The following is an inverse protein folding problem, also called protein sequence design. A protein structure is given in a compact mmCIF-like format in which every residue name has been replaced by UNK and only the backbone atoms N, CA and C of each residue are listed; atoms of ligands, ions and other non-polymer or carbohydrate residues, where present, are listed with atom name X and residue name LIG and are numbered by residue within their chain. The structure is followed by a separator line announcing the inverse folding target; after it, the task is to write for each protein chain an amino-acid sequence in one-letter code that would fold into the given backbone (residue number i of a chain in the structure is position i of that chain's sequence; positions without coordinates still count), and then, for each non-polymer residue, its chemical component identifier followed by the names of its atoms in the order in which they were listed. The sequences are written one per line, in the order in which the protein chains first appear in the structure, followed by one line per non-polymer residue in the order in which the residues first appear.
data_IF_295920580575
#
_entry.id   IF_295920580575
#
_cell.length_a   1.000
_cell.length_b   1.000
_cell.length_c   1.000
_cell.angle_alpha   90.00
_cell.angle_beta   90.00
_cell.angle_gamma   90.00
#
_symmetry.space_group_name_H-M   'P 1'
#
loop_
_entity.id
_entity.type
_entity.pdbx_description
1 polymer ?
#
# COMPACT_ATOMS: atom_id res chain seq x y z
N UNK A 1 14.84 -8.87 -1.34
CA UNK A 1 14.33 -8.04 -2.15
C UNK A 1 13.02 -7.67 -0.58
N UNK A 2 12.86 -6.59 0.33
CA UNK A 2 12.26 -5.94 1.05
C UNK A 2 10.87 -6.36 0.49
N UNK A 3 9.66 -7.04 1.40
CA UNK A 3 8.36 -7.14 0.21
C UNK A 3 7.78 -6.18 1.01
N UNK A 4 7.96 -4.96 0.11
CA UNK A 4 6.64 -3.84 0.16
C UNK A 4 5.26 -3.71 -0.29
N UNK A 5 4.59 -4.32 -0.33
CA UNK A 5 3.56 -3.63 -0.85
C UNK A 5 2.98 -2.51 -0.52
N UNK A 6 2.14 -1.50 -1.85
CA UNK A 6 1.81 -0.41 -1.91
C UNK A 6 0.05 -0.21 -2.18
N UNK A 7 -0.73 -0.25 -1.17
CA UNK A 7 -1.86 -0.75 -1.07
C UNK A 7 -2.59 1.07 -1.72
N UNK A 8 -3.86 0.82 -2.19
CA UNK A 8 -4.00 2.41 -2.61
C UNK A 8 -5.80 2.14 -2.07
N UNK A 9 -6.17 2.59 -1.03
CA UNK A 9 -7.68 2.04 -1.01
C UNK A 9 -8.48 3.55 -1.62
N UNK A 10 -9.42 2.70 -1.99
CA UNK A 10 -10.25 3.86 -2.90
C UNK A 10 -11.77 3.31 -2.40
N UNK A 11 -12.59 4.53 -3.35
CA UNK A 11 -13.91 4.47 -3.15
C UNK A 11 -14.72 4.06 -4.39
N UNK A 12 -15.70 3.58 -4.93
CA UNK A 12 -16.35 3.77 -6.31
C UNK A 12 -16.59 5.49 -6.32
N UNK A 13 -16.87 6.12 -7.66
CA UNK A 13 -17.51 6.91 -8.08
C UNK A 13 -17.32 8.13 -7.19
N UNK A 14 -15.63 8.42 -6.73
CA UNK A 14 -15.23 9.24 -5.72
C UNK A 14 -14.51 10.03 -7.02
N UNK A 15 -14.48 11.43 -6.72
CA UNK A 15 -13.45 12.05 -7.84
C UNK A 15 -12.13 12.70 -7.60
N UNK A 16 -11.91 12.52 -5.87
CA UNK A 16 -10.55 12.76 -5.43
C UNK A 16 -9.90 11.38 -6.00
N UNK A 17 -10.48 10.01 -5.66
CA UNK A 17 -10.31 8.96 -6.43
C UNK A 17 -10.03 8.74 -7.97
N UNK A 18 -11.16 8.94 -8.90
CA UNK A 18 -10.45 9.53 -10.12
C UNK A 18 -9.29 9.73 -10.42
N UNK A 19 -8.91 11.60 -9.83
CA UNK A 19 -7.99 12.34 -9.67
C UNK A 19 -6.40 11.70 -9.70
N UNK A 20 -6.88 10.78 -8.91
CA UNK A 20 -5.12 9.92 -8.30
C UNK A 20 -5.19 9.00 -9.35
N UNK A 21 -5.86 7.82 -9.95
CA UNK A 21 -6.15 7.16 -11.50
C UNK A 21 -5.49 8.00 -12.61
N UNK A 22 -5.82 9.17 -12.80
CA UNK A 22 -5.62 9.54 -13.77
C UNK A 22 -3.87 10.09 -13.55
N UNK A 23 -3.85 10.48 -12.41
CA UNK A 23 -2.28 10.66 -12.36
C UNK A 23 -1.07 9.88 -12.52
N UNK A 24 -2.13 8.44 -12.40
CA UNK A 24 -0.91 6.94 -12.16
C UNK A 24 -0.91 6.58 -13.58
N UNK A 25 -2.08 6.83 -14.42
CA UNK A 25 -1.76 6.72 -15.86
C UNK A 25 -0.73 7.36 -16.60
N UNK A 26 -0.07 8.66 -16.02
CA UNK A 26 0.90 9.19 -16.49
C UNK A 26 1.98 8.43 -15.81
N UNK A 27 2.20 7.53 -15.38
CA UNK A 27 3.21 6.71 -14.22
C UNK A 27 4.06 5.96 -15.68
N UNK A 28 5.25 5.65 -15.11
CA UNK A 28 5.69 4.32 -16.07
C UNK A 28 5.04 3.03 -15.73
N UNK A 29 4.76 1.51 -16.73
CA UNK A 29 4.49 0.90 -16.54
C UNK A 29 4.79 0.02 -14.98
N UNK A 30 6.09 -0.28 -14.61
CA UNK A 30 6.87 -0.51 -14.05
C UNK A 30 6.34 0.06 -12.26
N UNK A 31 5.76 1.48 -12.55
CA UNK A 31 5.67 2.33 -11.53
C UNK A 31 4.10 2.15 -11.28
N UNK A 32 3.25 1.72 -12.22
CA UNK A 32 2.05 1.50 -12.26
C UNK A 32 1.67 -0.02 -11.39
N UNK A 33 2.65 -0.76 -12.03
CA UNK A 33 2.57 -2.03 -11.04
C UNK A 33 2.56 -2.49 -10.05
N UNK A 34 3.65 -1.43 -8.99
CA UNK A 34 3.74 -1.49 -7.87
C UNK A 34 2.06 -1.17 -6.88
N UNK A 35 1.53 -0.09 -7.32
CA UNK A 35 0.45 0.14 -7.03
C UNK A 35 -0.89 -1.26 -6.99
N UNK A 36 -1.34 -1.52 -5.96
CA UNK A 36 -2.59 -1.85 -5.33
C UNK A 36 -3.72 -1.41 -4.91
N UNK A 37 -4.48 -0.78 -6.13
CA UNK A 37 -5.86 -0.60 -5.60
C UNK A 37 -6.60 -1.10 -5.35
N UNK A 38 -7.56 -1.00 -3.86
CA UNK A 38 -8.22 -1.69 -3.33
C UNK A 38 -9.42 -0.97 -2.42
N UNK A 39 -10.88 -1.92 -2.89
CA UNK A 39 -11.68 -1.08 -1.95
C UNK A 39 -11.77 -0.86 -0.69
N UNK A 40 -11.99 0.32 -1.03
CA UNK A 40 -12.38 0.89 1.19
C UNK A 40 -13.65 0.18 1.81
N UNK A 41 -14.60 -0.23 1.19
CA UNK A 41 -15.99 -0.75 1.24
C UNK A 41 -16.04 -1.91 0.85
N UNK A 42 -16.56 -2.80 1.13
CA UNK A 42 -17.48 -4.20 0.93
C UNK A 42 -18.68 -3.71 0.21
N UNK A 43 -19.16 -4.70 -0.77
CA UNK A 43 -20.98 -4.32 -1.07
C UNK A 43 -21.84 -4.16 0.08
N UNK A 44 -21.46 -4.56 0.71
CA UNK A 44 -22.36 -4.60 2.26
C UNK A 44 -22.59 -2.58 2.65
N UNK A 45 -21.25 -1.80 2.03
CA UNK A 45 -20.97 -0.76 2.75
C UNK A 45 -19.96 -0.53 3.99
N UNK A 46 -19.61 -1.74 4.57
CA UNK A 46 -18.78 -1.83 5.72
C UNK A 46 -17.16 -1.77 5.06
N UNK A 47 -16.38 -1.57 6.15
CA UNK A 47 -15.34 -1.41 5.63
C UNK A 47 -14.53 -2.94 4.93
N UNK A 48 -13.60 -3.28 4.42
CA UNK A 48 -12.55 -4.31 3.73
C UNK A 48 -12.41 -4.66 4.92
N UNK A 49 -11.66 -5.91 5.20
CA UNK A 49 -10.99 -7.10 5.99
C UNK A 49 -9.41 -6.25 6.21
N UNK A 50 -9.05 -5.80 4.74
CA UNK A 50 -8.03 -5.03 4.84
C UNK A 50 -8.06 -3.73 5.32
N UNK A 51 -8.96 -3.12 4.96
CA UNK A 51 -9.09 -1.27 5.43
C UNK A 51 -9.32 -1.57 7.69
N UNK A 52 -9.88 -2.77 7.26
CA UNK A 52 -10.24 -2.62 9.21
C UNK A 52 -8.94 -3.21 10.01
N UNK A 53 -7.83 -4.44 9.28
CA UNK A 53 -6.44 -4.42 9.46
C UNK A 53 -5.58 -3.32 9.56
N UNK A 54 -6.22 -2.44 8.39
CA UNK A 54 -4.68 -1.50 8.37
C UNK A 54 -5.43 -0.35 8.50
N UNK A 55 -6.65 -0.60 9.43
CA UNK A 55 -7.00 0.68 10.13
C UNK A 55 -7.08 1.91 9.26
N UNK A 56 -7.95 1.88 7.97
CA UNK A 56 -8.09 2.93 7.12
C UNK A 56 -9.85 3.28 6.87
N UNK A 57 -9.99 4.38 7.28
CA UNK A 57 -11.23 5.20 7.15
C UNK A 57 -12.13 5.64 6.59
N UNK A 58 -10.51 5.99 5.06
CA UNK A 58 -10.69 7.25 4.33
C UNK A 58 -10.48 6.96 3.29
N UNK A 59 -10.63 7.75 2.10
CA UNK A 59 -10.35 7.66 0.43
C UNK A 59 -10.09 8.92 -0.07
N UNK A 60 -8.76 8.88 -1.04
CA UNK A 60 -8.00 7.83 -1.26
C UNK A 60 -6.75 7.88 -0.30
N UNK A 61 -6.43 6.66 0.42
CA UNK A 61 -5.31 6.52 1.17
C UNK A 61 -4.73 5.93 1.16
N UNK A 62 -2.64 6.06 0.36
CA UNK A 62 -1.94 4.83 0.00
C UNK A 62 -1.71 4.26 1.72
N UNK A 63 -1.40 2.89 1.78
CA UNK A 63 -0.32 2.60 2.81
C UNK A 63 0.41 1.57 2.32
N UNK A 64 1.60 2.03 3.04
CA UNK A 64 3.34 1.14 2.66
C UNK A 64 2.71 -0.01 3.72
N UNK A 65 2.83 -1.18 2.95
CA UNK A 65 2.86 -2.52 4.00
C UNK A 65 4.18 -3.23 3.95
N UNK A 66 4.89 -3.08 4.97
CA UNK A 66 5.85 -4.13 4.90
C UNK A 66 5.21 -5.94 4.97
N UNK A 67 5.81 -6.91 4.60
CA UNK A 67 5.07 -8.06 4.05
C UNK A 67 6.51 -9.02 4.66
N UNK A 68 6.42 -9.22 5.65
CA UNK A 68 7.66 -10.16 6.39
C UNK A 68 7.80 -11.68 6.73
N UNK A 69 8.50 -12.25 7.17
CA UNK A 69 8.33 -13.21 8.04
C UNK A 69 9.26 -12.51 9.12
N UNK A 70 9.10 -12.58 9.92
CA UNK A 70 9.48 -12.23 11.47
C UNK A 70 9.78 -13.43 12.36
N UNK A 71 11.08 -13.79 12.52
CA UNK A 71 11.53 -15.10 12.79
C UNK A 71 11.70 -15.13 14.46
N UNK A 72 11.85 -15.17 15.51
CA UNK A 72 12.00 -15.57 16.85
C UNK A 72 13.10 -16.87 16.69
N UNK A 73 14.09 -17.08 17.70
CA UNK A 73 14.91 -18.34 18.29
C UNK A 73 13.95 -18.70 19.55
N UNK A 74 13.07 -19.77 19.37
CA UNK A 74 12.63 -19.99 21.01
C UNK A 74 13.55 -20.70 22.11
N UNK A 75 13.65 -20.78 23.49
CA UNK A 75 14.42 -21.54 24.34
C UNK A 75 15.29 -22.40 23.65
N UNK A 76 14.51 -23.44 22.97
CA UNK A 76 15.44 -24.82 22.52
C UNK A 76 16.01 -24.28 21.29
N UNK A 77 15.89 -23.32 20.75
CA UNK A 77 16.63 -23.03 19.55
C UNK A 77 16.34 -23.50 18.10
N UNK A 78 14.70 -23.55 18.29
CA UNK A 78 14.14 -23.59 17.39
C UNK A 78 14.04 -22.10 16.75
N UNK A 79 13.70 -21.81 15.46
CA UNK A 79 13.12 -20.65 14.62
C UNK A 79 11.63 -20.93 14.73
N UNK A 80 11.13 -20.14 15.19
CA UNK A 80 9.67 -20.08 15.07
C UNK A 80 8.93 -18.90 14.14
N UNK A 81 8.82 -18.94 13.06
CA UNK A 81 8.68 -17.67 11.99
C UNK A 81 6.99 -17.58 11.85
N UNK A 82 6.78 -16.08 11.90
CA UNK A 82 5.27 -15.45 11.87
C UNK A 82 5.16 -15.12 10.55
N UNK A 83 4.63 -14.64 9.55
CA UNK A 83 4.27 -13.65 8.68
C UNK A 83 3.61 -12.56 9.30
N UNK A 84 4.56 -11.40 9.04
CA UNK A 84 3.96 -10.72 9.43
C UNK A 84 3.60 -9.07 7.87
N UNK A 85 2.61 -8.29 8.58
CA UNK A 85 2.12 -6.99 7.95
C UNK A 85 1.73 -6.23 8.38
N UNK A 86 2.78 -5.19 8.06
CA UNK A 86 2.99 -3.71 8.93
C UNK A 86 3.23 -2.16 8.40
N UNK A 87 1.65 -2.02 8.59
CA UNK A 87 1.86 -0.69 7.80
C UNK A 87 2.99 0.19 8.24
N UNK A 88 3.93 0.65 7.56
CA UNK A 88 5.19 1.60 7.49
C UNK A 88 4.92 2.90 7.18
N UNK A 89 4.26 3.30 6.31
CA UNK A 89 3.75 4.53 5.82
C UNK A 89 2.19 4.71 5.67
N UNK A 90 1.70 6.16 5.48
CA UNK A 90 0.54 6.64 5.28
C UNK A 90 0.25 7.70 4.58
N UNK A 91 -0.45 7.38 3.50
CA UNK A 91 -0.76 9.15 2.66
C UNK A 91 -2.00 8.95 2.54
N UNK A 92 -2.80 10.15 3.91
CA UNK A 92 -4.22 10.28 3.32
C UNK A 92 -4.54 11.57 2.20
N UNK A 93 -5.34 11.16 0.77
CA UNK A 93 -5.63 12.23 0.56
C UNK A 93 -4.74 12.14 -0.94
N UNK A 94 -5.53 12.76 -1.88
CA UNK A 94 -5.20 12.56 -3.29
C UNK A 94 -4.10 13.96 -3.36
N UNK A 95 -4.15 14.73 -2.83
CA UNK A 95 -2.94 15.72 -2.83
C UNK A 95 -1.56 15.31 -2.18
N UNK A 96 -1.58 14.36 -0.88
CA UNK A 96 -0.30 13.94 -0.05
C UNK A 96 0.17 13.09 -1.21
N UNK A 97 -0.80 11.87 -1.76
CA UNK A 97 -0.37 10.87 -2.58
C UNK A 97 0.64 11.74 -3.67
N UNK A 98 -0.29 12.11 -4.71
CA UNK A 98 0.63 12.27 -5.97
C UNK A 98 1.46 12.91 -5.48
N UNK A 99 2.11 14.20 -4.40
CA UNK A 99 3.61 14.68 -4.12
C UNK A 99 4.23 13.68 -3.75
N UNK A 100 3.87 12.55 -2.73
CA UNK A 100 4.94 11.73 -2.72
C UNK A 100 5.02 10.46 -3.41
N UNK A 101 4.54 10.39 -4.27
CA UNK A 101 4.11 8.84 -5.02
C UNK A 101 5.24 8.12 -5.36
N UNK A 102 5.94 8.65 -6.28
CA UNK A 102 7.23 8.51 -6.62
C UNK A 102 8.50 8.50 -5.60
N UNK A 103 8.71 9.34 -4.36
CA UNK A 103 9.76 9.08 -3.78
C UNK A 103 9.43 7.85 -2.49
N UNK A 104 7.92 7.67 -2.68
CA UNK A 104 7.29 6.62 -1.63
C UNK A 104 7.74 5.34 -2.68
N UNK A 105 7.41 4.98 -4.53
CA UNK A 105 8.07 4.13 -4.85
C UNK A 105 9.10 3.98 -5.19
N UNK A 106 10.07 4.64 -5.09
CA UNK A 106 11.63 4.97 -5.06
C UNK A 106 12.54 4.39 -4.08
N UNK A 107 11.43 4.74 -2.84
CA UNK A 107 12.21 4.23 -1.12
C UNK A 107 11.99 2.97 -1.08
N UNK A 108 10.67 1.85 -1.41
CA UNK A 108 10.31 0.79 -0.77
C UNK A 108 10.08 -0.11 -2.01
N UNK A 109 10.10 0.37 -3.26
CA UNK A 109 10.39 -0.62 -5.08
C UNK A 109 11.48 -0.30 -5.27
N UNK A 110 11.64 -1.66 -6.69
CA UNK A 110 12.77 -1.65 -7.42
C UNK A 110 12.23 -0.90 -9.20
N UNK A 111 11.13 0.10 -8.91
CA UNK A 111 10.43 0.34 -9.80
C UNK A 111 11.48 1.54 -10.85
N UNK A 112 11.72 2.20 -10.42
CA UNK A 112 13.08 3.25 -10.75
C UNK A 112 14.55 2.24 -10.63
N UNK A 113 14.92 1.28 -11.26
CA UNK A 113 16.09 1.52 -10.43
C UNK A 113 17.55 2.33 -11.58
N UNK A 114 18.42 2.15 -10.93
CA UNK A 114 19.33 3.29 -11.43
C UNK A 114 20.06 2.87 -12.05
N UNK A 115 20.40 3.84 -13.33
CA UNK A 115 21.00 3.74 -14.67
C UNK A 115 22.44 3.13 -14.58
#
# INVERSE_FOLDING_TARGET
MKPYVLYVFTLPDCEPTAKLKAYVETLTKPQQATLEFVPLRGPDGGFTALAEKLQVDSAPTLVVTYEGLSCELDADGDEDCDHTEEPVERLIGVDAITKHLLSTIDGYTNANPPE
#
